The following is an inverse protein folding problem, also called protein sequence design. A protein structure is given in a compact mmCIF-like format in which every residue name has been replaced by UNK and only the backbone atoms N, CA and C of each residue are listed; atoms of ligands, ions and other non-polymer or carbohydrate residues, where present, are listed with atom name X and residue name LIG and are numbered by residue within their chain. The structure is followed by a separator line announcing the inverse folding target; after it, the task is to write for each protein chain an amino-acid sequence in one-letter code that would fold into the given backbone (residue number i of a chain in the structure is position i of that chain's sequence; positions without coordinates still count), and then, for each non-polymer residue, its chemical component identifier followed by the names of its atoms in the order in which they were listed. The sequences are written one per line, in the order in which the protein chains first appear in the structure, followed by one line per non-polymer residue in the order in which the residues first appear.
data_IF_250327228112
#
_entry.id   IF_250327228112
#
_cell.length_a   1.000
_cell.length_b   1.000
_cell.length_c   1.000
_cell.angle_alpha   90.00
_cell.angle_beta   90.00
_cell.angle_gamma   90.00
#
_symmetry.space_group_name_H-M   'P 1'
#
loop_
_entity.id
_entity.type
_entity.pdbx_description
1 polymer ?
#
# COMPACT_ATOMS: atom_id res chain seq x y z
N UNK A 1 12.15 9.32 11.34
CA UNK A 1 10.91 8.57 11.83
C UNK A 1 10.56 7.31 11.75
N UNK A 2 9.41 7.67 10.81
CA UNK A 2 8.82 6.46 9.77
C UNK A 2 9.82 5.29 9.40
N UNK A 3 10.65 5.62 8.33
CA UNK A 3 11.99 4.62 7.73
C UNK A 3 13.06 4.07 9.22
N UNK A 4 13.31 4.86 9.92
CA UNK A 4 14.31 4.27 10.64
C UNK A 4 13.52 3.32 11.83
N UNK A 5 12.38 3.67 12.62
CA UNK A 5 11.60 2.56 13.30
C UNK A 5 11.39 1.23 12.28
N UNK A 6 10.72 1.21 11.12
CA UNK A 6 10.48 0.19 10.74
C UNK A 6 12.24 -0.86 10.43
N UNK A 7 12.92 0.07 10.03
CA UNK A 7 14.35 -0.51 9.70
C UNK A 7 15.02 -1.39 11.07
N UNK A 8 14.92 -0.43 12.39
CA UNK A 8 14.88 -1.29 13.67
C UNK A 8 13.92 -2.41 13.92
N UNK A 9 12.50 -2.64 13.38
CA UNK A 9 11.76 -3.59 13.30
C UNK A 9 12.10 -4.58 12.21
N UNK A 10 13.35 -4.95 11.91
CA UNK A 10 13.46 -5.41 10.98
C UNK A 10 12.56 -5.43 10.20
N UNK A 11 11.82 -4.33 9.65
CA UNK A 11 10.57 -4.21 8.72
C UNK A 11 10.75 -3.82 7.12
N UNK A 12 12.18 -4.32 6.53
CA UNK A 12 12.47 -3.40 5.52
C UNK A 12 13.61 -3.18 5.49
N UNK A 13 14.87 -2.73 4.66
CA UNK A 13 16.49 -2.81 4.42
C UNK A 13 16.54 -2.05 5.34
N UNK A 14 17.80 -2.12 6.06
CA UNK A 14 18.63 -1.18 7.56
C UNK A 14 18.88 0.06 7.29
N UNK A 15 18.57 1.40 7.36
CA UNK A 15 19.20 2.57 7.32
C UNK A 15 20.35 2.18 7.29
N UNK A 16 21.57 3.02 6.85
CA UNK A 16 22.93 3.17 7.00
C UNK A 16 23.17 4.77 6.86
N UNK A 17 22.53 5.56 6.34
CA UNK A 17 22.84 6.76 6.73
C UNK A 17 21.68 8.19 6.05
N UNK A 18 21.34 8.77 6.55
CA UNK A 18 20.17 9.90 5.90
C UNK A 18 21.04 10.86 5.73
N UNK A 19 20.15 11.86 4.45
CA UNK A 19 21.11 13.29 4.15
C UNK A 19 19.44 14.12 3.73
N UNK A 20 19.56 15.10 3.60
CA UNK A 20 18.37 16.42 3.06
C UNK A 20 18.12 15.70 1.80
N UNK A 21 18.81 14.96 0.57
CA UNK A 21 17.69 14.70 -0.31
C UNK A 21 17.29 13.44 -0.50
N UNK A 22 17.81 12.54 0.59
CA UNK A 22 17.61 10.86 0.35
C UNK A 22 18.33 10.24 1.77
N UNK A 23 18.66 8.90 1.42
CA UNK A 23 19.05 8.03 2.41
C UNK A 23 19.97 7.01 1.61
N UNK A 24 20.77 6.10 2.39
CA UNK A 24 21.66 5.24 2.27
C UNK A 24 21.05 3.76 2.89
N UNK A 25 20.02 2.58 2.33
CA UNK A 25 20.02 1.61 2.74
C UNK A 25 20.80 0.43 2.36
N UNK A 26 20.38 -0.71 3.37
CA UNK A 26 21.04 -1.97 2.77
C UNK A 26 20.79 -2.58 1.57
N UNK A 27 21.38 -3.01 1.29
CA UNK A 27 20.90 -3.62 -0.57
C UNK A 27 20.30 -4.95 0.22
N UNK A 28 19.28 -5.72 -0.01
CA UNK A 28 18.74 -7.00 -0.16
C UNK A 28 18.98 -7.78 -1.38
N UNK A 29 19.23 -9.11 -0.83
CA UNK A 29 19.71 -10.03 -1.97
C UNK A 29 18.57 -10.52 -2.52
N UNK A 30 17.15 -10.38 -2.67
CA UNK A 30 15.88 -10.58 -2.78
C UNK A 30 15.72 -10.52 -4.79
N UNK A 31 14.97 -10.76 -4.75
CA UNK A 31 14.14 -10.55 -6.27
C UNK A 31 12.49 -9.79 -5.81
N UNK A 32 11.93 -8.99 -6.51
CA UNK A 32 10.79 -8.39 -6.14
C UNK A 32 9.79 -9.62 -6.91
N UNK A 33 8.81 -9.31 -6.54
CA UNK A 33 7.46 -10.27 -7.20
C UNK A 33 7.01 -9.77 -8.65
N UNK A 34 6.46 -10.40 -9.26
CA UNK A 34 5.46 -10.28 -10.32
C UNK A 34 3.96 -10.50 -9.94
N UNK A 35 3.10 -9.86 -11.04
CA UNK A 35 1.80 -9.55 -10.81
C UNK A 35 1.13 -11.63 -10.84
N UNK A 36 2.24 -12.19 -11.65
CA UNK A 36 1.62 -13.83 -11.37
C UNK A 36 1.86 -14.69 -10.38
N UNK A 37 2.86 -13.79 -9.23
CA UNK A 37 3.73 -14.37 -8.16
C UNK A 37 2.23 -13.87 -7.34
N UNK A 38 1.70 -13.18 -7.44
CA UNK A 38 0.34 -12.78 -6.27
C UNK A 38 -0.66 -13.67 -6.25
N UNK A 39 -0.96 -14.22 -7.42
CA UNK A 39 -2.17 -15.12 -8.10
C UNK A 39 -1.44 -16.74 -7.47
N UNK A 40 -0.34 -16.64 -7.34
CA UNK A 40 -0.20 -18.61 -6.49
C UNK A 40 -0.03 -18.15 -4.93
N UNK A 41 -1.49 -19.32 -4.41
CA UNK A 41 -1.63 -19.21 -2.96
C UNK A 41 -0.40 -19.67 -2.50
N UNK A 42 0.46 -20.25 -2.37
CA UNK A 42 1.59 -20.46 -1.27
C UNK A 42 2.29 -19.18 -1.36
N UNK A 43 2.35 -17.78 -2.55
CA UNK A 43 2.93 -16.55 -2.06
C UNK A 43 1.78 -15.90 -1.66
N UNK A 44 0.48 -16.09 -2.06
CA UNK A 44 -0.62 -14.74 -1.58
C UNK A 44 -0.68 -15.12 -0.09
N UNK A 45 -0.64 -16.56 0.12
CA UNK A 45 -0.27 -17.15 2.06
C UNK A 45 0.63 -16.75 2.73
N UNK A 46 1.80 -16.32 2.21
CA UNK A 46 3.04 -15.53 2.84
C UNK A 46 3.11 -14.27 2.79
N UNK A 47 2.62 -13.43 1.84
CA UNK A 47 2.31 -12.05 1.85
C UNK A 47 1.08 -11.52 2.44
N UNK A 48 -0.01 -12.55 3.18
CA UNK A 48 -0.98 -12.41 4.09
C UNK A 48 -0.46 -12.28 5.81
N UNK A 49 0.45 -13.10 6.16
CA UNK A 49 1.18 -13.30 7.34
C UNK A 49 1.92 -12.38 7.37
N UNK A 50 2.69 -11.86 6.20
CA UNK A 50 3.80 -11.24 6.40
C UNK A 50 3.38 -9.57 6.76
N UNK A 51 2.35 -9.37 6.06
CA UNK A 51 1.41 -7.66 6.03
C UNK A 51 0.42 -7.98 7.23
N UNK A 52 0.07 -9.22 8.14
CA UNK A 52 -0.39 -9.27 9.60
C UNK A 52 0.48 -8.75 10.71
N UNK A 53 2.13 -9.08 10.46
CA UNK A 53 3.20 -8.64 11.23
C UNK A 53 3.26 -7.40 10.76
N UNK A 54 3.02 -6.52 9.88
CA UNK A 54 3.58 -5.45 9.44
C UNK A 54 2.33 -4.46 10.23
N UNK A 55 1.36 -5.16 9.76
CA UNK A 55 0.32 -4.18 10.53
C UNK A 55 -0.09 -4.43 12.05
N UNK A 56 0.57 -5.16 12.46
CA UNK A 56 0.80 -5.21 14.46
C UNK A 56 1.75 -4.29 14.50
N UNK A 57 2.61 -3.67 14.04
CA UNK A 57 3.97 -3.10 14.33
C UNK A 57 3.42 -2.26 15.02
N UNK A 58 4.28 -1.54 16.36
CA UNK A 58 3.64 -0.55 17.39
C UNK A 58 4.63 0.52 16.92
N UNK A 59 4.03 1.47 15.80
CA UNK A 59 4.83 2.73 15.67
C UNK A 59 4.89 3.56 15.99
N UNK A 60 5.98 4.47 16.74
CA UNK A 60 5.74 5.80 17.44
C UNK A 60 4.92 7.13 16.62
N UNK A 61 4.16 6.87 15.85
CA UNK A 61 3.35 7.77 14.77
C UNK A 61 2.41 8.29 15.37
N UNK A 62 2.42 10.06 15.05
CA UNK A 62 0.85 10.19 15.71
C UNK A 62 -0.58 8.96 15.06
N UNK A 63 -1.43 9.40 16.22
CA UNK A 63 -2.70 8.46 15.67
C UNK A 63 -3.77 8.76 14.27
N UNK A 64 -3.20 9.78 13.44
CA UNK A 64 -4.03 10.61 12.67
C UNK A 64 -4.45 9.73 11.07
N UNK A 65 -5.66 10.16 11.38
CA UNK A 65 -5.54 9.23 9.48
C UNK A 65 -5.21 10.58 8.67
N UNK A 66 -4.16 10.26 8.03
CA UNK A 66 -3.42 11.26 7.15
C UNK A 66 -4.07 11.00 5.35
N UNK A 67 -4.80 10.13 5.13
CA UNK A 67 -5.30 9.65 3.89
C UNK A 67 -5.74 11.14 3.14
N UNK A 68 -7.57 11.36 3.80
CA UNK A 68 -8.05 12.56 3.67
C UNK A 68 -7.37 13.82 3.31
N UNK A 69 -6.65 14.22 4.29
CA UNK A 69 -5.42 15.54 4.25
C UNK A 69 -4.90 15.18 2.77
N UNK A 70 -4.21 14.38 2.87
CA UNK A 70 -3.55 13.68 1.27
C UNK A 70 -4.01 13.93 0.10
N UNK A 71 -4.93 13.07 0.07
CA UNK A 71 -6.36 13.58 -0.91
C UNK A 71 -6.78 14.86 -1.75
N UNK A 72 -7.29 15.63 -0.71
CA UNK A 72 -7.58 16.86 -0.72
C UNK A 72 -6.11 18.02 -0.95
N UNK A 73 -5.25 17.83 -0.54
CA UNK A 73 -4.03 18.60 -1.31
C UNK A 73 -3.92 18.00 -2.31
N UNK A 74 -3.76 16.87 -3.09
CA UNK A 74 -3.36 16.54 -4.19
C UNK A 74 -4.24 17.33 -4.90
N UNK A 75 -5.76 17.52 -4.83
CA UNK A 75 -6.99 17.85 -5.41
C UNK A 75 -6.53 19.32 -5.47
N UNK A 76 -6.29 20.09 -4.83
CA UNK A 76 -6.15 21.23 -4.80
C UNK A 76 -4.41 21.65 -5.40
N UNK A 77 -3.66 20.80 -5.27
CA UNK A 77 -2.33 21.23 -6.38
C UNK A 77 -3.18 20.25 -7.90
N UNK A 78 -3.48 19.56 -8.35
CA UNK A 78 -4.23 19.44 -9.37
C UNK A 78 -4.92 20.65 -10.24
N UNK A 79 -6.02 21.59 -9.22
CA UNK A 79 -6.98 22.20 -9.68
C UNK A 79 -5.84 23.35 -9.71
N UNK A 80 -3.84 23.41 -9.43
CA UNK A 80 -3.49 24.65 -9.50
C UNK A 80 -2.88 24.69 -10.62
N UNK A 81 -2.37 23.25 -11.27
CA UNK A 81 -1.81 23.13 -12.37
C UNK A 81 -2.67 23.24 -13.31
N UNK A 82 -3.61 22.80 -13.69
CA UNK A 82 -4.52 22.29 -14.77
C UNK A 82 -4.96 23.79 -15.29
N UNK A 83 -5.53 23.56 -16.66
CA UNK A 83 -6.10 24.47 -17.40
C UNK A 83 -7.76 24.26 -16.65
N UNK A 84 -8.53 25.31 -17.51
CA UNK A 84 -10.28 25.26 -16.86
C UNK A 84 -10.10 23.97 -17.62
N UNK A 85 -10.17 23.48 -18.89
CA UNK A 85 -10.53 22.53 -19.72
C UNK A 85 -10.60 21.27 -19.43
N UNK A 86 -9.14 20.83 -19.00
CA UNK A 86 -9.07 20.20 -17.95
C UNK A 86 -9.29 20.08 -16.45
N UNK A 87 -9.87 20.79 -15.76
CA UNK A 87 -10.52 20.64 -14.94
C UNK A 87 -12.20 20.47 -14.93
N UNK A 88 -12.58 20.89 -15.81
CA UNK A 88 -13.81 20.15 -16.24
C UNK A 88 -13.89 18.92 -16.71
N UNK A 89 -12.79 18.42 -17.78
CA UNK A 89 -13.16 16.92 -18.53
C UNK A 89 -12.71 16.08 -17.21
N UNK A 90 -11.99 16.11 -16.71
CA UNK A 90 -11.29 15.27 -15.38
C UNK A 90 -12.72 15.85 -14.27
N UNK A 91 -13.25 16.57 -13.91
CA UNK A 91 -14.90 17.23 -12.98
C UNK A 91 -13.75 17.12 -11.97
N UNK A 92 -12.68 17.74 -12.33
CA UNK A 92 -11.93 18.44 -10.46
C UNK A 92 -12.96 18.64 -9.28
N UNK A 93 -14.11 19.41 -9.95
CA UNK A 93 -14.66 20.03 -8.56
C UNK A 93 -15.47 18.94 -8.04
N UNK A 94 -15.75 17.79 -8.90
CA UNK A 94 -16.79 16.89 -8.04
C UNK A 94 -16.09 16.06 -7.16
N UNK A 95 -14.45 16.06 -7.69
CA UNK A 95 -13.95 15.15 -6.75
C UNK A 95 -13.85 15.76 -5.02
N UNK A 96 -13.83 16.76 -4.69
CA UNK A 96 -13.98 17.18 -2.89
C UNK A 96 -15.34 16.36 -2.48
N UNK A 97 -16.54 16.37 -3.25
CA UNK A 97 -17.94 15.67 -2.73
C UNK A 97 -17.52 14.31 -2.13
N UNK A 98 -16.50 13.55 -3.79
CA UNK A 98 -15.98 12.16 -3.41
C UNK A 98 -15.71 11.74 -2.38
N UNK A 99 -14.64 12.86 -1.69
CA UNK A 99 -13.73 12.59 -0.91
C UNK A 99 -14.52 12.60 0.55
N UNK A 100 -14.82 14.01 0.56
CA UNK A 100 -16.22 14.12 1.92
C UNK A 100 -17.24 12.71 1.77
N UNK A 101 -17.72 12.07 0.97
CA UNK A 101 -18.53 11.07 0.94
C UNK A 101 -17.87 9.85 1.71
N UNK A 102 -16.51 9.51 1.01
CA UNK A 102 -15.88 7.87 1.08
C UNK A 102 -15.28 8.35 2.48
N UNK A 103 -14.71 9.65 3.34
CA UNK A 103 -14.50 10.13 4.34
C UNK A 103 -15.71 9.78 5.10
N UNK A 104 -16.74 10.03 5.34
CA UNK A 104 -18.37 9.87 5.90
C UNK A 104 -18.37 8.62 5.75
N UNK A 105 -18.61 7.60 4.92
CA UNK A 105 -18.39 6.46 4.44
C UNK A 105 -17.52 5.37 5.46
N UNK A 106 -16.59 5.90 5.50
CA UNK A 106 -15.16 4.88 6.43
C UNK A 106 -15.02 5.71 7.95
N UNK A 107 -15.39 6.76 8.43
CA UNK A 107 -15.18 7.11 9.37
C UNK A 107 -16.07 6.15 10.71
N UNK A 108 -16.58 5.07 10.32
CA UNK A 108 -18.06 4.79 11.45
C UNK A 108 -17.41 4.45 12.58
N UNK A 109 -18.10 4.20 13.83
CA UNK A 109 -17.91 4.27 14.90
C UNK A 109 -16.77 3.23 15.85
N UNK A 110 -16.85 1.86 15.07
CA UNK A 110 -16.16 0.81 15.30
C UNK A 110 -14.49 0.84 14.71
N UNK A 111 -13.86 2.13 13.90
CA UNK A 111 -12.70 1.52 12.96
C UNK A 111 -11.59 1.61 13.67
N UNK A 112 -10.87 0.42 14.33
CA UNK A 112 -9.55 0.62 15.04
C UNK A 112 -8.29 0.88 13.69
N UNK A 113 -7.89 2.20 14.28
CA UNK A 113 -6.92 2.64 13.42
C UNK A 113 -5.34 2.18 13.22
N UNK A 114 -4.32 2.01 12.10
CA UNK A 114 -2.93 1.38 12.20
C UNK A 114 -2.09 1.50 11.26
N UNK A 115 -1.52 0.98 11.17
CA UNK A 115 -0.11 1.57 10.45
C UNK A 115 -0.41 0.42 8.96
N UNK A 116 -0.53 1.32 8.27
CA UNK A 116 -0.66 0.42 6.68
C UNK A 116 0.61 0.98 5.75
N UNK A 117 1.03 0.13 5.17
CA UNK A 117 2.00 0.66 4.10
C UNK A 117 1.35 1.06 2.99
N UNK A 118 -0.34 1.54 2.46
CA UNK A 118 -0.82 1.91 1.21
C UNK A 118 0.02 2.16 0.05
N UNK A 119 1.18 1.26 -0.63
CA UNK A 119 1.41 0.73 -1.95
C UNK A 119 2.18 -0.30 -1.60
N UNK A 120 1.22 -1.69 -1.88
CA UNK A 120 1.76 -2.96 -1.43
C UNK A 120 1.86 -3.58 -2.82
N UNK A 121 2.46 -2.76 -3.66
CA UNK A 121 1.94 -3.62 -5.04
C UNK A 121 3.39 -4.58 -5.10
N UNK A 122 3.79 -5.51 -6.26
CA UNK A 122 4.47 -6.64 -6.19
C UNK A 122 5.67 -5.85 -6.68
N UNK A 123 6.14 -4.99 -6.96
CA UNK A 123 7.31 -4.36 -7.09
C UNK A 123 7.83 -3.64 -5.74
N UNK A 124 7.55 -3.69 -4.58
CA UNK A 124 7.15 -3.53 -3.12
C UNK A 124 7.15 -4.49 -2.26
N UNK A 125 7.55 -5.52 -2.80
CA UNK A 125 7.37 -6.77 -2.05
C UNK A 125 8.98 -7.67 -2.80
N UNK A 126 9.62 -7.94 -1.42
CA UNK A 126 10.80 -8.91 -2.10
C UNK A 126 10.63 -10.25 -1.60
N UNK A 127 10.98 -11.03 -2.34
CA UNK A 127 11.17 -12.64 -2.04
C UNK A 127 12.33 -13.34 -2.15
N UNK A 128 13.38 -13.76 -0.85
CA UNK A 128 14.78 -14.59 -0.93
C UNK A 128 13.85 -15.89 -1.79
N UNK A 129 14.66 -16.28 -3.14
CA UNK A 129 14.51 -17.71 -3.23
C UNK A 129 14.33 -19.04 -2.54
N UNK A 130 15.71 -18.63 -1.78
CA UNK A 130 16.12 -19.66 -1.18
C UNK A 130 15.70 -20.04 0.04
N UNK A 131 15.50 -18.60 1.01
CA UNK A 131 15.11 -18.98 2.65
C UNK A 131 13.01 -18.40 2.45
N UNK A 132 12.74 -18.09 1.19
CA UNK A 132 11.17 -17.73 1.44
C UNK A 132 10.52 -16.85 2.63
N UNK A 133 11.71 -15.94 2.46
CA UNK A 133 11.31 -15.13 3.96
C UNK A 133 10.98 -13.43 2.80
N UNK A 134 9.90 -12.92 2.96
CA UNK A 134 9.10 -12.11 2.43
C UNK A 134 9.41 -10.45 3.32
N UNK A 135 10.05 -9.67 2.33
CA UNK A 135 10.07 -8.96 3.04
C UNK A 135 9.51 -7.39 2.18
N UNK A 136 9.04 -6.70 2.90
CA UNK A 136 7.66 -5.42 2.33
C UNK A 136 8.92 -4.16 2.76
N UNK A 137 9.38 -3.19 1.08
CA UNK A 137 10.10 -2.42 1.29
C UNK A 137 8.71 -1.33 1.24
N UNK A 138 9.88 -0.41 2.21
CA UNK A 138 9.13 0.87 3.54
C UNK A 138 8.90 1.91 1.93
N UNK A 139 7.47 2.08 1.32
CA UNK A 139 7.40 3.44 0.41
C UNK A 139 6.86 4.29 1.45
N UNK A 140 6.94 5.57 0.71
CA UNK A 140 6.90 7.27 1.26
C UNK A 140 5.09 7.26 1.84
N UNK A 141 4.58 6.01 0.79
CA UNK A 141 3.44 6.46 1.13
C UNK A 141 2.62 5.53 2.73
N UNK A 142 3.70 4.82 3.31
CA UNK A 142 3.16 4.11 4.86
C UNK A 142 3.11 5.21 5.90
N UNK A 143 2.00 5.24 6.21
CA UNK A 143 1.42 5.86 7.03
C UNK A 143 0.17 5.20 7.99
N UNK A 144 -0.45 5.82 9.07
CA UNK A 144 -1.45 5.43 9.73
C UNK A 144 -2.91 5.89 9.44
N UNK A 145 -3.58 4.57 9.08
CA UNK A 145 -4.86 4.76 8.14
C UNK A 145 -5.98 3.91 8.96
N UNK A 146 -7.10 4.14 8.87
CA UNK A 146 -8.61 3.31 9.32
C UNK A 146 -8.58 1.82 9.00
N UNK A 147 -8.41 0.82 9.55
CA UNK A 147 -8.19 -0.68 9.51
C UNK A 147 -9.19 -0.93 7.97
N UNK A 148 -10.50 -0.13 8.09
CA UNK A 148 -11.16 -0.76 6.80
C UNK A 148 -10.19 -0.11 5.51
N UNK A 149 -9.58 1.04 5.53
CA UNK A 149 -8.51 1.36 4.56
C UNK A 149 -7.82 0.20 4.16
N UNK A 150 -7.02 0.38 5.58
CA UNK A 150 -6.21 -0.74 5.74
C UNK A 150 -6.05 -2.15 4.81
N UNK A 151 -7.50 -2.99 4.47
CA UNK A 151 -7.76 -3.92 3.71
C UNK A 151 -8.15 -3.60 2.76
N UNK A 152 -8.87 -2.31 2.65
CA UNK A 152 -9.53 -2.46 0.49
C UNK A 152 -8.05 -1.93 0.29
N UNK A 153 -6.99 -1.01 0.85
CA UNK A 153 -6.17 -0.51 -0.25
C UNK A 153 -4.94 -1.68 -0.16
N UNK A 154 -4.75 -2.26 0.55
CA UNK A 154 -3.99 -3.48 0.24
C UNK A 154 -4.36 -4.48 -0.67
N UNK A 155 -5.71 -4.94 -0.54
CA UNK A 155 -5.75 -6.07 -1.46
C UNK A 155 -6.18 -5.30 -2.64
N UNK A 156 -6.90 -3.49 -3.01
CA UNK A 156 -6.46 -3.13 -4.10
C UNK A 156 -5.35 -3.10 -4.97
N UNK A 157 -4.61 -2.83 -4.00
CA UNK A 157 -3.05 -2.40 -4.01
C UNK A 157 -2.44 -3.98 -4.99
N UNK A 158 -2.78 -4.84 -4.49
CA UNK A 158 -1.98 -6.28 -4.56
C UNK A 158 -3.05 -6.79 -6.06
N UNK A 159 -4.18 -6.94 -6.05
CA UNK A 159 -4.95 -7.78 -6.74
C UNK A 159 -5.60 -7.04 -7.83
N UNK A 160 -4.86 -5.04 -8.11
CA UNK A 160 -5.84 -4.54 -9.18
C UNK A 160 -4.74 -3.85 -10.12
N UNK A 161 -3.46 -4.71 -10.01
CA UNK A 161 -2.36 -4.03 -10.59
C UNK A 161 -1.45 -4.23 -11.90
N UNK A 162 -1.71 -4.53 -13.02
CA UNK A 162 -1.12 -4.88 -13.82
C UNK A 162 0.08 -3.90 -14.69
N UNK A 163 0.90 -4.02 -14.27
CA UNK A 163 2.01 -2.94 -14.05
C UNK A 163 2.95 -3.23 -14.94
N UNK A 164 2.76 -4.14 -15.65
CA UNK A 164 4.25 -4.43 -17.31
C UNK A 164 5.08 -3.07 -17.65
N UNK A 165 6.33 -3.06 -17.18
CA UNK A 165 7.23 -1.54 -17.41
C UNK A 165 7.72 -2.26 -18.82
N UNK A 166 6.83 -2.23 -19.85
CA UNK A 166 6.51 -2.31 -21.19
C UNK A 166 6.03 -1.34 -21.68
N UNK A 167 6.27 0.16 -21.77
CA UNK A 167 6.46 1.30 -22.12
C UNK A 167 5.12 1.67 -23.14
N UNK A 168 3.92 1.34 -22.73
CA UNK A 168 2.84 1.59 -22.55
C UNK A 168 1.94 1.43 -21.41
N UNK A 169 1.74 2.39 -21.25
CA UNK A 169 0.37 2.29 -20.55
C UNK A 169 -0.79 2.02 -20.76
N UNK A 170 -1.27 0.81 -20.82
CA UNK A 170 -2.23 -0.21 -20.64
C UNK A 170 -2.47 -0.19 -19.52
N UNK A 171 -3.39 0.73 -18.89
CA UNK A 171 -4.45 0.56 -17.42
C UNK A 171 -5.18 -0.59 -17.74
N UNK A 172 -4.65 -1.82 -17.48
CA UNK A 172 -5.82 -3.04 -17.43
C UNK A 172 -6.15 -2.96 -16.33
N UNK A 173 -7.27 -2.46 -16.29
CA UNK A 173 -8.55 -2.33 -14.98
C UNK A 173 -9.10 -3.46 -15.17
N UNK A 174 -8.82 -4.29 -16.28
CA UNK A 174 -9.95 -5.42 -16.62
C UNK A 174 -9.36 -6.89 -16.90
N UNK A 175 -8.17 -7.28 -16.06
CA UNK A 175 -7.81 -8.46 -16.89
C UNK A 175 -7.62 -9.76 -15.46
N UNK A 176 -7.19 -9.18 -14.46
CA UNK A 176 -7.16 -9.91 -13.15
C UNK A 176 -8.39 -9.71 -12.52
N UNK A 177 -9.93 -10.14 -12.37
CA UNK A 177 -10.74 -10.24 -11.90
C UNK A 177 -10.63 -11.98 -11.55
N UNK A 178 -9.74 -12.05 -10.57
CA UNK A 178 -9.32 -13.95 -10.07
C UNK A 178 -9.79 -13.19 -8.40
N UNK A 179 -9.71 -12.23 -8.31
CA UNK A 179 -9.86 -12.27 -6.93
C UNK A 179 -10.88 -12.55 -5.86
N UNK A 180 -11.73 -13.12 -6.15
CA UNK A 180 -12.73 -14.23 -5.51
C UNK A 180 -11.75 -15.16 -4.44
N UNK A 181 -11.42 -16.27 -4.95
CA UNK A 181 -10.88 -17.23 -4.93
C UNK A 181 -9.75 -16.83 -4.14
N UNK A 182 -8.87 -16.22 -4.68
CA UNK A 182 -7.73 -15.88 -3.87
C UNK A 182 -7.59 -14.68 -2.10
N UNK A 183 -8.73 -14.07 -2.92
CA UNK A 183 -9.40 -13.46 -1.13
C UNK A 183 -9.86 -14.21 -0.43
N UNK A 184 -10.38 -15.34 -1.24
CA UNK A 184 -10.78 -16.82 0.02
C UNK A 184 -9.54 -17.14 1.32
N UNK A 185 -7.96 -17.28 -0.04
CA UNK A 185 -7.43 -17.81 0.94
C UNK A 185 -6.60 -16.39 1.64
N UNK A 186 -6.75 -15.36 1.16
CA UNK A 186 -5.93 -14.12 1.76
C UNK A 186 -5.99 -14.04 3.08
N UNK A 187 -7.56 -13.44 2.56
CA UNK A 187 -8.34 -13.13 4.13
C UNK A 187 -7.95 -14.00 5.39
N UNK A 188 -8.51 -15.21 5.41
CA UNK A 188 -8.40 -16.22 6.57
C UNK A 188 -7.09 -16.11 6.93
N UNK A 189 -5.91 -16.63 6.04
CA UNK A 189 -4.69 -16.71 6.61
C UNK A 189 -4.50 -15.07 6.88
N UNK A 190 -4.81 -14.34 6.79
CA UNK A 190 -4.34 -12.71 7.32
C UNK A 190 -4.78 -12.97 8.46
N UNK A 191 -5.65 -13.06 8.92
CA UNK A 191 -7.00 -12.85 10.25
C UNK A 191 -6.14 -13.89 10.88
N UNK A 192 -5.95 -15.02 10.52
CA UNK A 192 -5.70 -16.48 11.52
C UNK A 192 -4.05 -16.08 12.06
N UNK A 193 -2.83 -15.47 10.84
CA UNK A 193 -1.87 -15.55 11.45
C UNK A 193 -1.67 -14.12 12.85
N UNK A 194 -0.69 -14.47 13.56
CA UNK A 194 -0.18 -13.97 14.49
C UNK A 194 0.95 -12.55 14.35
N UNK A 195 0.51 -11.97 14.44
CA UNK A 195 1.27 -10.84 14.50
C UNK A 195 2.07 -10.36 15.72
#
# INVERSE_FOLDING_TARGET
MTFESMSKHGQGPRLLGRFPTGRVEEFIHARTLSATNLCDAEISALIATKLREFHDLHMPSPKNVMLWNRLRNWLCASKWLCSLDEVKAFKLDSIEMEISRLEKELSGENQSIGFCHNDLQYGNIMMDEETRVETIIVSSYTQIVNCAHRHVISQSTLFNHGFSYDGFVKSLWVAYATGLEEREIFVPTYLNSSG
#
